data_IF_427806874037
#
_entry.id   IF_427806874037
#
_cell.length_a   1.000
_cell.length_b   1.000
_cell.length_c   1.000
_cell.angle_alpha   90.00
_cell.angle_beta   90.00
_cell.angle_gamma   90.00
#
_symmetry.space_group_name_H-M   'P 1'
#
loop_
_entity.id
_entity.type
_entity.pdbx_description
1 polymer ?
#
# COMPACT_ATOMS: atom_id res chain seq x y z
N UNK A 1 -13.81 31.65 -14.45
CA UNK A 1 -14.73 30.37 -13.57
C UNK A 1 -15.42 31.92 -12.77
N UNK A 2 -16.90 31.48 -13.47
CA UNK A 2 -17.95 32.26 -12.91
C UNK A 2 -17.85 31.92 -11.10
N UNK A 3 -18.39 33.00 -10.37
CA UNK A 3 -18.37 33.05 -8.92
C UNK A 3 -19.27 31.46 -8.37
N UNK A 4 -20.39 31.62 -9.12
CA UNK A 4 -21.01 30.41 -8.57
C UNK A 4 -20.79 29.27 -8.98
N UNK A 5 -19.95 29.13 -9.65
CA UNK A 5 -19.16 27.39 -9.60
C UNK A 5 -18.18 27.06 -8.62
N UNK A 6 -17.60 28.38 -8.00
CA UNK A 6 -16.99 28.04 -6.82
C UNK A 6 -17.85 27.73 -5.62
N UNK A 7 -19.17 28.52 -5.28
CA UNK A 7 -19.73 28.69 -4.30
C UNK A 7 -20.60 27.35 -4.49
N UNK A 8 -20.59 26.56 -6.03
CA UNK A 8 -21.18 25.34 -5.94
C UNK A 8 -20.40 24.28 -5.36
N UNK A 9 -18.98 24.39 -5.30
CA UNK A 9 -18.08 24.02 -4.65
C UNK A 9 -18.26 23.74 -3.64
N UNK A 10 -18.10 25.11 -3.02
CA UNK A 10 -18.44 25.23 -1.81
C UNK A 10 -18.97 24.28 -0.83
N UNK A 11 -20.28 24.52 -1.60
CA UNK A 11 -21.49 24.49 -0.90
C UNK A 11 -21.55 22.69 -0.46
N UNK A 12 -21.00 21.76 -1.95
CA UNK A 12 -21.00 20.58 -1.55
C UNK A 12 -19.98 20.26 -0.46
N UNK A 13 -19.20 20.91 -0.31
CA UNK A 13 -17.90 20.65 0.35
C UNK A 13 -18.08 20.75 2.00
N UNK A 14 -19.14 21.65 1.87
CA UNK A 14 -20.19 22.22 3.24
C UNK A 14 -20.95 20.80 3.88
N UNK A 15 -21.49 20.74 2.70
CA UNK A 15 -22.50 19.12 3.31
C UNK A 15 -22.65 18.14 3.56
N UNK A 16 -20.62 17.60 2.43
CA UNK A 16 -20.13 16.68 3.05
C UNK A 16 -19.19 16.95 4.20
N UNK A 17 -18.20 17.66 4.58
CA UNK A 17 -18.31 18.33 5.78
C UNK A 17 -19.03 17.85 7.19
N UNK A 18 -20.28 18.50 6.71
CA UNK A 18 -21.48 18.72 7.87
C UNK A 18 -21.81 16.86 8.23
N UNK A 19 -22.54 16.29 6.90
CA UNK A 19 -22.50 14.68 6.93
C UNK A 19 -21.31 13.91 7.65
N UNK A 20 -20.29 14.16 6.92
CA UNK A 20 -19.28 13.44 7.90
C UNK A 20 -18.83 13.99 9.44
N UNK A 21 -19.29 15.12 9.54
CA UNK A 21 -19.08 15.76 11.61
C UNK A 21 -20.38 14.69 11.72
N UNK A 22 -21.73 14.99 11.19
CA UNK A 22 -22.74 13.95 12.03
C UNK A 22 -22.44 12.19 12.20
N UNK A 23 -21.98 11.57 11.11
CA UNK A 23 -21.29 10.22 11.12
C UNK A 23 -20.19 10.35 12.32
N UNK A 24 -19.55 11.66 12.73
CA UNK A 24 -18.46 11.30 13.59
C UNK A 24 -19.28 11.24 15.13
N UNK A 25 -20.65 11.58 15.20
CA UNK A 25 -21.12 11.41 16.54
C UNK A 25 -21.52 10.22 17.08
N UNK A 26 -21.60 9.08 15.93
CA UNK A 26 -22.62 7.93 16.14
C UNK A 26 -21.66 6.51 16.03
N UNK A 27 -20.19 6.89 15.21
CA UNK A 27 -19.17 5.58 15.29
C UNK A 27 -17.86 6.06 15.48
N UNK A 28 -17.60 5.01 16.35
CA UNK A 28 -16.10 5.16 16.99
C UNK A 28 -14.87 6.27 16.17
N UNK A 29 -14.61 7.28 16.65
CA UNK A 29 -13.59 8.71 16.28
C UNK A 29 -12.74 7.85 15.27
N UNK A 30 -11.74 6.87 15.85
CA UNK A 30 -10.86 5.91 14.93
C UNK A 30 -11.59 5.81 13.47
N UNK A 31 -12.87 5.34 13.52
CA UNK A 31 -13.31 4.34 12.09
C UNK A 31 -13.20 5.47 11.48
N UNK A 32 -13.76 6.93 11.27
CA UNK A 32 -14.22 8.10 10.85
C UNK A 32 -12.40 8.23 10.51
N UNK A 33 -11.41 8.36 11.23
CA UNK A 33 -10.02 8.99 10.76
C UNK A 33 -9.38 7.78 10.18
N UNK A 34 -9.72 6.19 10.17
CA UNK A 34 -9.14 5.79 9.05
C UNK A 34 -9.75 5.75 7.83
N UNK A 35 -11.20 6.09 7.75
CA UNK A 35 -12.27 6.47 6.65
C UNK A 35 -11.53 7.51 5.39
N UNK A 36 -11.41 8.60 6.28
CA UNK A 36 -10.40 9.52 5.98
C UNK A 36 -9.23 9.28 5.28
N UNK A 37 -8.41 8.41 6.18
CA UNK A 37 -6.73 8.51 5.32
C UNK A 37 -7.20 7.52 3.87
N UNK A 38 -7.74 6.69 3.97
CA UNK A 38 -8.16 6.11 3.05
C UNK A 38 -8.63 6.48 1.55
N UNK A 39 -9.74 7.93 1.63
CA UNK A 39 -9.30 8.58 0.75
C UNK A 39 -8.67 9.55 0.18
N UNK A 40 -7.75 9.82 1.68
CA UNK A 40 -6.41 10.46 1.00
C UNK A 40 -5.59 9.47 0.57
N UNK A 41 -5.78 8.77 0.76
CA UNK A 41 -4.37 7.33 0.23
C UNK A 41 -5.02 6.84 -1.13
N UNK A 42 -6.09 6.92 -1.52
CA UNK A 42 -6.35 7.05 -2.82
C UNK A 42 -6.33 8.02 -3.46
N UNK A 43 -6.55 8.94 -3.18
CA UNK A 43 -6.53 10.59 -3.97
C UNK A 43 -5.12 10.26 -4.40
N UNK A 44 -3.39 10.25 -3.54
CA UNK A 44 -2.55 9.97 -3.90
C UNK A 44 -1.70 9.23 -4.73
N UNK A 45 -3.21 7.96 -4.39
CA UNK A 45 -2.20 7.09 -5.17
C UNK A 45 -2.55 7.57 -6.79
N UNK A 46 -3.69 7.81 -7.17
CA UNK A 46 -4.00 8.38 -7.86
C UNK A 46 -3.47 9.40 -8.99
N UNK A 47 -2.83 10.61 -8.08
CA UNK A 47 -1.96 11.49 -8.19
C UNK A 47 -0.84 11.44 -8.67
N UNK A 48 -0.26 10.37 -8.16
CA UNK A 48 1.03 9.62 -8.60
C UNK A 48 1.05 8.53 -9.87
N UNK A 49 -0.57 8.19 -10.09
CA UNK A 49 -0.47 7.42 -11.23
C UNK A 49 -0.35 8.07 -12.37
N UNK A 50 -0.89 9.33 -12.10
CA UNK A 50 -1.39 10.27 -13.12
C UNK A 50 0.52 11.00 -13.96
N UNK A 51 0.78 11.29 -12.64
CA UNK A 51 3.09 11.61 -12.54
C UNK A 51 3.74 10.55 -13.33
N UNK A 52 3.46 9.51 -12.95
CA UNK A 52 4.24 8.46 -13.48
C UNK A 52 3.74 8.05 -14.79
N UNK A 53 2.55 8.33 -15.47
CA UNK A 53 2.28 7.51 -16.26
C UNK A 53 1.95 6.14 -16.69
N UNK A 54 1.60 5.64 -15.32
CA UNK A 54 1.53 4.65 -15.58
C UNK A 54 -0.05 4.21 -14.76
N UNK A 55 -0.81 3.82 -15.63
CA UNK A 55 -2.07 3.39 -15.48
C UNK A 55 -2.04 2.37 -15.41
N UNK A 56 -1.99 1.46 -14.40
CA UNK A 56 -2.07 -0.16 -14.48
C UNK A 56 -3.62 0.02 -13.70
N UNK A 57 -4.95 -1.09 -14.18
CA UNK A 57 -5.82 -1.10 -13.86
C UNK A 57 -5.96 -2.07 -13.01
N UNK A 58 -5.25 -2.89 -12.94
CA UNK A 58 -5.07 -3.97 -12.09
C UNK A 58 -4.77 -3.78 -10.56
N UNK A 59 -3.40 -2.71 -10.56
CA UNK A 59 -2.88 -2.47 -9.23
C UNK A 59 -4.00 -1.18 -8.83
N UNK A 60 -4.67 -0.72 -9.18
CA UNK A 60 -5.81 0.07 -8.75
C UNK A 60 -6.74 -0.95 -8.08
N UNK A 61 -7.73 -1.64 -8.65
CA UNK A 61 -8.36 -2.59 -8.57
C UNK A 61 -8.11 -3.34 -6.60
N UNK A 62 -6.24 -4.02 -6.96
CA UNK A 62 -5.78 -4.48 -5.66
C UNK A 62 -5.64 -3.55 -4.66
N UNK A 63 -5.74 -2.41 -4.69
CA UNK A 63 -5.56 -1.46 -3.68
C UNK A 63 -7.07 -1.40 -3.10
N UNK A 64 -8.37 -1.35 -3.83
CA UNK A 64 -9.44 -1.40 -3.93
C UNK A 64 -10.19 -2.09 -2.81
N UNK A 65 -9.21 -3.81 -3.13
CA UNK A 65 -9.90 -5.23 -2.76
C UNK A 65 -9.30 -4.86 -0.79
N UNK A 66 -8.13 -4.58 -1.36
CA UNK A 66 -7.34 -4.14 0.40
C UNK A 66 -7.67 -3.66 1.07
N UNK A 67 -8.49 -2.40 0.75
CA UNK A 67 -9.46 -1.38 1.60
C UNK A 67 -10.38 -2.45 2.02
N UNK A 68 -11.51 -2.37 0.71
CA UNK A 68 -12.25 -3.37 1.27
C UNK A 68 -12.18 -4.26 2.81
N UNK A 69 -11.12 -5.47 2.06
CA UNK A 69 -10.34 -6.69 3.49
C UNK A 69 -10.34 -5.55 4.96
N UNK A 70 -9.89 -4.86 4.91
CA UNK A 70 -9.50 -3.75 6.35
C UNK A 70 -10.77 -3.41 7.05
N UNK A 71 -12.02 -2.77 6.25
CA UNK A 71 -13.06 -2.69 6.46
C UNK A 71 -13.72 -4.23 6.94
N UNK A 72 -13.54 -4.86 6.51
CA UNK A 72 -13.99 -6.54 7.23
C UNK A 72 -13.30 -7.01 8.44
N UNK A 73 -11.74 -6.78 8.10
CA UNK A 73 -11.31 -6.87 10.00
C UNK A 73 -11.54 -6.10 11.04
N UNK A 74 -12.11 -5.10 10.73
CA UNK A 74 -12.88 -4.22 11.87
C UNK A 74 -13.55 -4.48 11.85
N UNK A 75 -14.72 -5.13 10.81
CA UNK A 75 -16.84 -5.59 11.35
C UNK A 75 -15.99 -6.93 12.43
N UNK A 76 -15.31 -7.36 12.17
CA UNK A 76 -14.79 -8.77 12.72
C UNK A 76 -14.67 -8.17 14.31
N UNK A 77 -13.72 -7.54 14.48
CA UNK A 77 -13.09 -7.16 15.65
C UNK A 77 -14.54 -5.95 16.01
N UNK A 78 -15.07 -5.40 16.25
CA UNK A 78 -16.61 -5.08 16.23
C UNK A 78 -17.69 -6.23 16.84
N UNK A 79 -17.46 -7.40 16.04
CA UNK A 79 -17.87 -8.60 16.35
C UNK A 79 -17.50 -8.75 17.63
N UNK A 80 -16.29 -9.30 17.87
CA UNK A 80 -15.72 -10.11 18.85
C UNK A 80 -15.72 -8.66 19.83
N UNK A 81 -15.95 -7.77 20.00
CA UNK A 81 -15.74 -6.61 21.09
C UNK A 81 -17.44 -6.62 21.66
N UNK A 82 -18.49 -6.97 20.73
CA UNK A 82 -19.41 -7.12 21.02
C UNK A 82 -19.88 -8.51 21.72
N UNK A 83 -19.25 -9.70 21.47
CA UNK A 83 -18.98 -10.91 22.00
C UNK A 83 -18.79 -10.17 23.20
N UNK A 84 -17.60 -9.93 23.65
CA UNK A 84 -16.90 -9.91 24.90
C UNK A 84 -18.10 -8.69 26.10
N UNK A 85 -18.30 -7.76 25.24
CA UNK A 85 -19.51 -7.06 26.41
C UNK A 85 -20.42 -8.26 26.57
N UNK A 86 -20.91 -9.29 26.20
CA UNK A 86 -22.41 -9.71 25.95
C UNK A 86 -21.62 -10.97 27.42
N UNK A 87 -20.92 -11.13 27.38
CA UNK A 87 -19.95 -11.97 28.60
C UNK A 87 -19.86 -11.05 29.79
N UNK A 88 -20.04 -10.03 30.15
CA UNK A 88 -19.64 -9.10 30.64
C UNK A 88 -18.13 -8.20 31.32
N UNK A 89 -17.70 -8.76 29.86
CA UNK A 89 -16.25 -8.48 29.88
C UNK A 89 -16.20 -7.03 29.24
N UNK A 90 -17.01 -5.94 29.60
CA UNK A 90 -16.62 -4.28 28.91
C UNK A 90 -15.41 -4.02 28.37
N UNK A 91 -14.81 -4.16 27.28
CA UNK A 91 -13.67 -3.66 26.89
C UNK A 91 -13.76 -2.12 26.18
N UNK A 92 -14.68 -1.79 26.51
CA UNK A 92 -14.69 0.06 26.51
C UNK A 92 -14.73 0.60 25.01
N UNK A 93 -14.53 -0.43 23.96
CA UNK A 93 -13.76 -0.25 22.31
C UNK A 93 -12.73 -0.29 21.74
N UNK A 94 -11.53 -0.23 23.26
CA UNK A 94 -10.24 -0.97 23.17
C UNK A 94 -9.89 -1.70 21.74
N UNK A 95 -10.29 -2.53 21.82
CA UNK A 95 -10.14 -3.31 20.62
C UNK A 95 -10.21 -3.34 19.30
N UNK A 96 -11.85 -2.86 18.89
CA UNK A 96 -11.78 -1.87 17.37
C UNK A 96 -10.97 -0.66 17.39
N UNK A 97 -10.65 0.25 18.97
CA UNK A 97 -9.28 0.98 18.72
C UNK A 97 -8.15 0.72 18.70
N UNK A 98 -7.36 0.02 19.25
CA UNK A 98 -6.58 -0.90 18.87
C UNK A 98 -6.62 -1.71 17.14
N UNK A 99 -7.24 -2.14 16.56
CA UNK A 99 -7.19 -2.75 15.19
C UNK A 99 -7.52 -1.68 14.22
N UNK A 100 -8.28 -0.30 14.57
CA UNK A 100 -8.47 0.70 13.94
C UNK A 100 -7.03 1.81 14.14
N UNK A 101 -6.35 1.42 14.79
CA UNK A 101 -5.18 2.29 14.88
C UNK A 101 -4.30 1.48 14.19
N UNK A 102 -4.10 0.21 14.25
CA UNK A 102 -3.17 -0.21 13.24
C UNK A 102 -3.43 -0.10 11.87
N UNK A 103 -4.67 -0.09 11.42
CA UNK A 103 -4.47 0.19 9.90
C UNK A 103 -4.78 1.70 9.67
N UNK A 104 -5.15 2.77 10.73
CA UNK A 104 -4.54 3.77 10.49
C UNK A 104 -3.47 4.48 10.18
N UNK A 105 -2.57 3.44 11.06
CA UNK A 105 -0.88 3.36 10.41
C UNK A 105 -0.74 3.38 9.16
N UNK A 106 -1.28 2.20 8.81
CA UNK A 106 -0.66 1.30 7.51
C UNK A 106 -1.74 2.41 6.64
N UNK A 107 -2.51 2.92 6.66
CA UNK A 107 -3.20 4.20 5.36
C UNK A 107 -1.84 5.20 5.69
N UNK A 108 -1.54 5.50 6.85
CA UNK A 108 -0.27 6.58 6.52
C UNK A 108 0.98 6.40 6.07
N UNK A 109 1.42 4.88 6.26
CA UNK A 109 2.66 3.80 5.33
C UNK A 109 2.58 4.64 3.84
N UNK A 110 1.08 4.18 3.56
CA UNK A 110 0.95 3.48 2.00
C UNK A 110 0.67 5.35 1.29
N UNK A 111 0.09 6.44 2.08
CA UNK A 111 0.21 7.77 1.67
C UNK A 111 1.62 8.32 1.48
N UNK A 112 2.54 8.24 2.86
CA UNK A 112 3.86 8.65 2.77
C UNK A 112 4.71 7.88 1.56
N UNK A 113 4.30 6.55 0.73
CA UNK A 113 4.65 6.13 -0.14
C UNK A 113 4.78 6.82 -1.45
N UNK A 114 2.73 7.16 -1.45
CA UNK A 114 2.85 7.57 -2.65
C UNK A 114 3.44 9.24 -2.79
N UNK A 115 3.42 10.04 -1.89
CA UNK A 115 4.22 11.33 -1.43
C UNK A 115 5.56 11.44 -2.05
N UNK A 116 6.21 10.25 -1.37
CA UNK A 116 7.83 9.81 -1.79
C UNK A 116 7.77 10.03 -3.37
N UNK A 117 6.83 9.20 -3.88
CA UNK A 117 7.24 8.72 -5.60
C UNK A 117 6.39 10.32 -6.19
N UNK A 118 5.60 11.23 -5.46
CA UNK A 118 5.41 12.44 -5.82
C UNK A 118 6.44 13.26 -5.86
N UNK A 119 7.76 13.43 -5.37
CA UNK A 119 9.41 13.59 -5.04
C UNK A 119 8.78 14.99 -3.94
N UNK A 120 7.64 14.65 -2.68
CA UNK A 120 7.83 15.08 -1.33
C UNK A 120 9.02 14.85 -1.13
N UNK A 121 9.56 15.72 -0.57
CA UNK A 121 11.13 15.77 0.58
C UNK A 121 10.61 14.89 2.14
N UNK A 122 10.58 13.79 1.90
CA UNK A 122 10.33 13.04 3.21
C UNK A 122 11.59 12.70 4.31
N UNK A 123 11.77 12.80 5.50
CA UNK A 123 12.93 12.60 6.05
C UNK A 123 12.89 11.37 5.60
N UNK A 124 14.13 10.70 6.15
CA UNK A 124 14.89 9.59 5.55
C UNK A 124 14.61 8.61 7.12
N UNK A 125 14.41 9.30 8.09
CA UNK A 125 13.98 8.47 9.64
C UNK A 125 12.72 7.81 9.06
N UNK A 126 11.57 9.03 8.82
CA UNK A 126 10.52 8.16 8.52
C UNK A 126 10.18 6.90 7.43
N UNK A 127 11.39 7.46 6.07
CA UNK A 127 11.27 6.36 4.56
C UNK A 127 11.94 5.07 5.26
N UNK A 128 13.02 5.30 6.38
CA UNK A 128 13.33 3.54 6.88
C UNK A 128 12.41 3.07 8.02
N UNK A 129 11.72 3.59 8.67
CA UNK A 129 10.60 2.99 9.42
C UNK A 129 9.86 2.64 9.37
N UNK A 130 9.05 3.36 7.67
CA UNK A 130 8.84 2.51 7.16
C UNK A 130 9.05 1.24 6.05
N UNK A 131 10.21 1.38 5.52
CA UNK A 131 10.66 0.03 5.06
C UNK A 131 11.02 -0.75 5.71
N UNK A 132 11.29 -0.83 6.91
CA UNK A 132 11.54 -2.16 7.69
C UNK A 132 10.06 -2.30 8.03
N UNK A 133 8.95 -1.95 8.72
CA UNK A 133 7.68 -2.09 8.87
C UNK A 133 6.91 -2.81 7.66
N UNK A 134 7.65 -2.50 6.31
CA UNK A 134 6.83 -3.02 4.87
C UNK A 134 7.64 -3.90 4.63
N UNK A 135 8.58 -4.99 5.22
CA UNK A 135 9.81 -5.89 5.10
C UNK A 135 8.71 -7.03 6.00
N UNK A 136 8.29 -6.69 7.06
CA UNK A 136 8.49 -7.82 8.31
C UNK A 136 6.79 -8.23 8.68
N UNK A 137 6.05 -8.19 7.61
CA UNK A 137 4.38 -8.80 8.10
C UNK A 137 4.49 -10.58 7.80
N UNK A 138 6.01 -10.95 7.84
CA UNK A 138 6.07 -12.68 7.56
C UNK A 138 7.23 -12.86 7.95
N UNK A 139 7.50 -12.68 9.02
CA UNK A 139 9.03 -12.86 9.86
C UNK A 139 10.06 -13.55 8.44
N UNK A 140 10.96 -13.63 8.61
CA UNK A 140 12.41 -13.79 7.75
C UNK A 140 12.11 -16.10 7.32
N UNK A 141 10.68 -16.42 6.89
CA UNK A 141 10.56 -17.95 6.59
C UNK A 141 10.56 -18.46 5.47
N UNK A 142 11.53 -17.54 4.45
CA UNK A 142 11.66 -17.93 2.74
C UNK A 142 13.22 -17.20 2.56
N UNK A 143 13.88 -16.93 3.16
CA UNK A 143 15.24 -17.61 2.65
C UNK A 143 15.80 -19.38 2.83
N UNK A 144 14.86 -20.10 2.03
CA UNK A 144 15.22 -21.77 1.95
C UNK A 144 16.81 -20.69 2.01
N UNK A 145 17.64 -21.89 2.93
CA UNK A 145 18.97 -21.74 2.18
C UNK A 145 19.66 -22.41 1.42
N UNK A 146 19.96 -21.39 0.58
CA UNK A 146 19.88 -21.84 -1.10
C UNK A 146 21.20 -22.72 -0.68
N UNK A 147 21.51 -23.69 -0.98
CA UNK A 147 22.61 -24.82 -0.78
C UNK A 147 23.58 -23.99 -1.67
N UNK A 148 25.04 -23.77 -1.43
CA UNK A 148 25.72 -23.30 -1.88
C UNK A 148 26.22 -23.74 -2.94
N UNK A 149 26.03 -24.82 -3.37
CA UNK A 149 26.07 -25.92 -4.88
C UNK A 149 25.01 -24.87 -6.29
N UNK A 150 23.80 -25.00 -5.83
CA UNK A 150 23.00 -23.76 -6.79
C UNK A 150 23.38 -22.67 -7.24
N UNK A 151 24.32 -21.71 -6.22
CA UNK A 151 24.47 -20.77 -6.92
C UNK A 151 25.77 -21.16 -8.10
N UNK A 152 26.66 -22.38 -7.41
CA UNK A 152 27.63 -23.05 -8.56
C UNK A 152 27.14 -23.54 -10.31
N UNK A 153 25.81 -23.84 -10.01
CA UNK A 153 25.41 -24.75 -11.25
C UNK A 153 25.08 -23.41 -11.97
N UNK A 154 24.30 -22.66 -11.45
CA UNK A 154 23.78 -21.18 -12.30
C UNK A 154 25.06 -20.62 -12.39
N UNK A 155 26.13 -20.31 -12.09
CA UNK A 155 27.04 -19.31 -12.29
C UNK A 155 28.05 -20.83 -13.55
N UNK A 156 27.86 -22.18 -13.44
CA UNK A 156 28.33 -22.75 -14.88
C UNK A 156 27.10 -22.47 -15.82
N UNK A 157 26.24 -22.92 -15.77
CA UNK A 157 25.13 -22.44 -16.95
C UNK A 157 25.43 -21.44 -17.70
N UNK A 158 25.28 -20.26 -17.11
CA UNK A 158 25.54 -18.88 -17.57
C UNK A 158 27.39 -18.54 -18.24
N UNK A 159 27.79 -19.36 -17.69
CA UNK A 159 29.24 -19.23 -18.38
C UNK A 159 29.30 -20.56 -20.09
N UNK A 160 28.54 -21.33 -19.53
CA UNK A 160 28.50 -22.15 -20.87
C UNK A 160 27.66 -21.17 -22.27
N UNK A 161 26.71 -20.57 -21.74
CA UNK A 161 26.04 -19.76 -22.31
C UNK A 161 26.52 -18.53 -22.97
N UNK A 162 27.64 -17.43 -22.29
CA UNK A 162 28.47 -16.29 -22.97
C UNK A 162 29.43 -17.58 -23.77
N UNK A 163 29.99 -18.67 -23.68
CA UNK A 163 30.98 -19.44 -24.31
C UNK A 163 30.13 -19.52 -25.99
N UNK A 164 28.85 -20.20 -25.51
CA UNK A 164 28.23 -20.52 -27.00
C UNK A 164 28.19 -18.95 -27.64
N UNK A 165 27.55 -17.91 -27.32
CA UNK A 165 27.48 -16.86 -27.65
C UNK A 165 28.94 -16.11 -28.45
N UNK A 166 30.14 -16.40 -27.26
CA UNK A 166 31.12 -15.77 -28.09
C UNK A 166 31.36 -16.69 -29.16
N UNK A 167 31.23 -18.17 -29.56
CA UNK A 167 31.70 -19.51 -30.56
C UNK A 167 30.95 -18.51 -31.81
N UNK A 168 29.57 -18.29 -31.50
CA UNK A 168 28.58 -18.24 -32.75
C UNK A 168 29.08 -16.20 -33.02
N UNK A 169 29.67 -15.59 -32.57
CA UNK A 169 29.75 -14.25 -32.93
C UNK A 169 31.45 -14.22 -33.48
N UNK A 170 31.96 -15.38 -33.26
CA UNK A 170 33.03 -15.32 -33.84
C UNK A 170 32.76 -16.40 -35.48
N UNK A 171 32.04 -16.80 -35.51
CA UNK A 171 31.66 -17.60 -36.48
C UNK A 171 30.74 -16.05 -37.65
N UNK A 172 30.11 -15.60 -36.85
CA UNK A 172 29.63 -14.84 -38.06
C UNK A 172 30.84 -13.54 -38.20
N UNK A 173 31.24 -12.71 -37.75
CA UNK A 173 32.44 -11.96 -37.73
C UNK A 173 33.32 -12.42 -38.84
N UNK A 174 33.56 -14.29 -38.78
CA UNK A 174 34.15 -14.53 -40.26
C UNK A 174 33.43 -15.08 -41.21
N UNK A 175 31.88 -14.44 -41.44
CA UNK A 175 31.15 -14.88 -42.28
C UNK A 175 31.34 -13.25 -42.94
N UNK A 176 31.49 -12.44 -42.32
CA UNK A 176 31.34 -10.57 -42.38
C UNK A 176 32.56 -10.70 -43.62
N UNK A 177 33.80 -10.98 -43.12
CA UNK A 177 34.78 -10.96 -44.09
C UNK A 177 35.21 -11.74 -44.97
N UNK A 178 34.05 -12.22 -45.81
CA UNK A 178 34.32 -13.35 -46.80
C UNK A 178 33.26 -12.88 -47.96
#
# INVERSE_FOLDING_TARGET
MTRMQVTGIKGIGALIASFTMYMMDIVNEALIVLVFLMLVDMITGVMRSFMTKSWNSTIGASGIIKKVAVILLIGMAGAIEYMMQSVGQDSKGVLILGVTSFFILNEGISILENCAQLGLPIPPILFNALEKLHKDPYGKENQVARNPDMDRIDKVAIMRENEHLQSELQKEKQKEDK
#
